data_IF_235796097888
#
_entry.id   IF_235796097888
#
_cell.length_a   1.000
_cell.length_b   1.000
_cell.length_c   1.000
_cell.angle_alpha   90.00
_cell.angle_beta   90.00
_cell.angle_gamma   90.00
#
_symmetry.space_group_name_H-M   'P 1'
#
loop_
_entity.id
_entity.type
_entity.pdbx_description
1 polymer ?
#
# COMPACT_ATOMS: atom_id res chain seq x y z
N UNK A 1 -20.64 18.52 3.61
CA UNK A 1 -20.11 18.16 2.02
C UNK A 1 -18.78 19.13 1.80
N UNK A 2 -18.78 20.32 2.06
CA UNK A 2 -17.28 21.16 2.07
C UNK A 2 -16.35 20.95 2.73
N UNK A 3 -16.61 20.30 3.57
CA UNK A 3 -15.04 20.21 4.03
C UNK A 3 -13.89 19.07 3.77
N UNK A 4 -14.82 17.63 3.38
CA UNK A 4 -14.40 16.68 2.32
C UNK A 4 -13.80 16.95 1.46
N UNK A 5 -14.55 17.90 0.36
CA UNK A 5 -13.95 18.37 -1.03
C UNK A 5 -12.72 19.17 -0.70
N UNK A 6 -12.86 19.54 0.24
CA UNK A 6 -11.25 20.08 0.95
C UNK A 6 -10.29 19.04 1.45
N UNK A 7 -10.59 18.38 1.75
CA UNK A 7 -9.49 17.38 1.90
C UNK A 7 -8.77 16.42 0.72
N UNK A 8 -9.62 16.31 0.16
CA UNK A 8 -9.58 14.72 -0.89
C UNK A 8 -9.08 16.35 -2.06
N UNK A 9 -8.98 17.71 -2.12
CA UNK A 9 -8.75 18.36 -2.92
C UNK A 9 -7.29 18.53 -2.42
N UNK A 10 -6.99 18.58 -1.00
CA UNK A 10 -5.59 18.98 -0.63
C UNK A 10 -4.36 17.53 -0.93
N UNK A 11 -5.04 16.64 -0.49
CA UNK A 11 -4.56 14.98 -0.62
C UNK A 11 -4.31 14.66 -2.03
N UNK A 12 -5.35 15.33 -3.47
CA UNK A 12 -4.75 15.32 -4.86
C UNK A 12 -3.98 16.20 -5.22
N UNK A 13 -3.58 17.11 -4.86
CA UNK A 13 -2.55 18.12 -5.09
C UNK A 13 -1.30 17.68 -4.60
N UNK A 14 -1.49 17.00 -3.17
CA UNK A 14 0.11 16.64 -2.58
C UNK A 14 0.15 15.56 -3.20
N UNK A 15 -0.36 14.80 -3.63
CA UNK A 15 -0.51 13.39 -4.49
C UNK A 15 0.32 13.66 -6.19
N UNK A 16 -0.34 14.95 -6.68
CA UNK A 16 0.00 15.14 -7.48
C UNK A 16 1.30 16.02 -7.94
N UNK A 17 2.08 16.76 -6.60
CA UNK A 17 3.19 17.34 -6.22
C UNK A 17 4.75 16.11 -6.33
N UNK A 18 4.22 14.82 -5.27
CA UNK A 18 5.22 13.84 -5.25
C UNK A 18 4.86 13.13 -6.35
N UNK A 19 3.95 13.12 -7.16
CA UNK A 19 3.93 12.42 -8.67
C UNK A 19 4.75 13.06 -9.78
N UNK A 20 4.60 14.54 -9.53
CA UNK A 20 5.68 15.36 -10.50
C UNK A 20 7.33 15.13 -10.64
N UNK A 21 7.68 15.36 -8.69
CA UNK A 21 8.78 14.80 -8.30
C UNK A 21 9.13 13.68 -8.42
N UNK A 22 8.25 12.89 -8.37
CA UNK A 22 9.22 11.45 -9.01
C UNK A 22 9.36 11.06 -10.51
N UNK A 23 8.39 11.67 -11.05
CA UNK A 23 8.87 12.17 -12.32
C UNK A 23 9.75 12.83 -13.23
N UNK A 24 9.95 14.08 -12.59
CA UNK A 24 10.96 14.75 -13.00
C UNK A 24 12.44 14.61 -12.03
N UNK A 25 12.45 14.50 -11.18
CA UNK A 25 14.08 14.03 -10.65
C UNK A 25 14.20 12.19 -10.53
N UNK A 26 13.58 11.61 -9.83
CA UNK A 26 13.76 10.35 -9.87
C UNK A 26 13.44 9.06 -10.14
N UNK A 27 13.14 9.79 -11.56
CA UNK A 27 13.01 8.71 -12.63
C UNK A 27 12.33 6.97 -12.20
N UNK A 28 11.81 6.92 -11.11
CA UNK A 28 11.75 5.26 -10.45
C UNK A 28 10.38 5.02 -11.08
N UNK A 29 10.11 3.94 -11.06
CA UNK A 29 9.47 2.89 -11.14
C UNK A 29 7.67 3.22 -10.31
N UNK A 30 6.88 3.80 -11.09
CA UNK A 30 5.73 4.12 -9.91
C UNK A 30 5.31 3.82 -8.74
N UNK A 31 5.61 2.78 -8.78
CA UNK A 31 5.20 2.13 -6.96
C UNK A 31 6.25 2.20 -6.09
N UNK A 32 7.42 2.22 -6.83
CA UNK A 32 9.07 2.27 -5.60
C UNK A 32 8.64 3.95 -5.77
N UNK A 33 8.60 4.76 -6.27
CA UNK A 33 8.82 5.93 -6.42
C UNK A 33 7.56 6.74 -5.27
N UNK A 34 6.37 6.26 -5.68
CA UNK A 34 5.28 6.58 -4.38
C UNK A 34 6.08 6.14 -2.84
N UNK A 35 6.20 5.11 -2.54
CA UNK A 35 6.32 4.90 -1.12
C UNK A 35 7.63 5.30 -1.05
N UNK A 36 8.68 5.55 -1.74
CA UNK A 36 9.82 6.54 -1.07
C UNK A 36 9.67 7.41 -0.40
N UNK A 37 8.71 8.40 -1.33
CA UNK A 37 8.84 9.78 -1.34
C UNK A 37 7.84 10.14 -0.45
N UNK A 38 6.60 9.17 -0.31
CA UNK A 38 5.47 8.89 1.13
C UNK A 38 6.73 8.84 2.64
N UNK A 39 7.67 8.24 2.50
CA UNK A 39 8.65 7.59 3.58
C UNK A 39 9.42 8.80 3.67
N UNK A 40 10.12 9.49 2.74
CA UNK A 40 10.66 10.76 2.43
C UNK A 40 10.13 11.99 3.22
N UNK A 41 9.02 12.06 2.97
CA UNK A 41 7.55 12.99 3.06
C UNK A 41 7.67 12.86 4.93
N UNK A 42 6.96 11.49 5.10
CA UNK A 42 7.01 11.52 6.45
C UNK A 42 8.23 11.79 7.85
N UNK A 43 9.57 11.27 7.18
CA UNK A 43 10.67 11.59 7.72
C UNK A 43 11.47 13.31 7.70
N UNK A 44 10.62 14.00 6.91
CA UNK A 44 11.39 15.26 6.59
C UNK A 44 10.23 15.92 7.59
N UNK A 45 8.77 15.56 7.64
CA UNK A 45 7.67 15.86 8.78
C UNK A 45 8.31 15.76 9.77
N UNK A 46 8.55 14.39 10.13
CA UNK A 46 9.03 14.20 11.92
C UNK A 46 10.42 14.84 11.97
N UNK A 47 11.19 15.55 11.28
CA UNK A 47 12.34 16.42 11.19
C UNK A 47 11.97 17.88 11.29
N UNK A 48 11.20 18.05 10.82
CA UNK A 48 10.66 19.69 11.53
C UNK A 48 10.01 19.56 12.08
N UNK A 49 9.12 18.53 12.89
CA UNK A 49 8.86 18.26 14.50
C UNK A 49 9.89 18.68 15.25
N UNK A 50 11.14 18.15 14.67
CA UNK A 50 12.18 17.83 16.16
C UNK A 50 12.76 19.05 16.55
N UNK A 51 13.20 19.91 14.96
CA UNK A 51 13.42 21.36 14.98
C UNK A 51 12.97 22.62 15.62
N UNK A 52 11.62 22.32 15.46
CA UNK A 52 10.63 23.88 15.63
C UNK A 52 9.72 23.13 16.52
N UNK A 53 9.69 23.12 17.53
CA UNK A 53 9.03 22.64 18.70
C UNK A 53 7.82 23.06 19.07
N UNK A 54 6.68 23.45 18.48
CA UNK A 54 5.62 23.88 17.95
C UNK A 54 4.63 24.84 17.20
N UNK A 55 5.36 24.01 16.48
CA UNK A 55 4.90 24.64 14.73
C UNK A 55 3.38 23.82 14.45
N UNK A 56 2.73 23.50 14.95
CA UNK A 56 1.34 22.94 14.94
C UNK A 56 1.50 22.19 14.03
N UNK A 57 2.24 21.29 12.70
CA UNK A 57 2.35 20.35 11.80
C UNK A 57 2.03 18.93 12.32
N UNK A 58 2.64 18.55 13.34
CA UNK A 58 2.21 17.53 13.73
C UNK A 58 0.51 16.76 14.78
N UNK A 59 -0.21 18.06 15.69
CA UNK A 59 -0.99 17.77 15.67
C UNK A 59 -2.10 17.65 14.60
N UNK A 60 -2.03 18.29 13.64
CA UNK A 60 -3.19 18.60 12.38
C UNK A 60 -2.98 17.91 11.61
N UNK A 61 -1.73 17.28 11.15
CA UNK A 61 -1.67 15.82 9.92
C UNK A 61 -2.02 14.65 10.87
N UNK A 62 -1.90 14.60 12.45
CA UNK A 62 -1.97 13.46 13.41
C UNK A 62 -3.67 13.65 13.54
N UNK A 63 -4.36 14.86 13.39
CA UNK A 63 -5.66 14.42 13.33
C UNK A 63 -6.51 13.88 12.21
N UNK A 64 -6.12 14.19 11.05
CA UNK A 64 -6.57 13.99 9.89
C UNK A 64 -6.34 12.20 9.19
N UNK A 65 -4.82 11.84 10.25
CA UNK A 65 -4.42 10.67 9.62
C UNK A 65 -5.26 9.51 11.04
N UNK A 66 -5.60 9.93 12.03
CA UNK A 66 -6.16 9.16 13.47
C UNK A 66 -7.63 8.95 12.58
N UNK A 67 -8.28 9.84 11.77
CA UNK A 67 -9.64 9.76 11.50
C UNK A 67 -9.69 8.40 10.26
N UNK A 68 -8.57 8.55 9.52
CA UNK A 68 -8.73 7.91 7.78
C UNK A 68 -8.60 6.63 8.46
N UNK A 69 -9.41 6.02 8.55
CA UNK A 69 -9.68 4.24 8.59
C UNK A 69 -9.29 3.67 7.60
N UNK A 70 -7.33 3.46 6.93
CA UNK A 70 -7.06 3.39 5.80
C UNK A 70 -7.78 2.23 5.19
N UNK A 71 -7.79 1.32 6.06
CA UNK A 71 -7.67 -0.26 6.32
C UNK A 71 -8.80 -0.39 5.79
N UNK A 72 -10.09 0.14 6.22
CA UNK A 72 -11.89 -0.70 6.18
C UNK A 72 -12.07 0.44 4.68
N UNK A 73 -11.32 1.77 4.75
CA UNK A 73 -11.63 2.55 3.53
C UNK A 73 -10.93 1.62 2.12
N UNK A 74 -9.90 0.77 2.39
CA UNK A 74 -9.39 0.61 1.24
C UNK A 74 -9.84 -1.00 1.09
N UNK A 75 -10.45 -2.17 2.26
CA UNK A 75 -10.66 -3.25 2.06
C UNK A 75 -12.48 -3.16 1.71
N UNK A 76 -13.40 -2.21 1.86
CA UNK A 76 -14.57 -2.14 1.59
C UNK A 76 -14.88 -1.10 0.50
N UNK A 77 -14.14 0.33 0.24
CA UNK A 77 -14.50 0.89 -0.87
C UNK A 77 -13.26 0.48 -1.93
N UNK A 78 -11.97 0.73 -1.73
CA UNK A 78 -10.95 0.42 -3.21
C UNK A 78 -10.93 -0.63 -3.52
N UNK A 79 -10.62 -1.87 -3.00
CA UNK A 79 -10.48 -2.65 -3.57
C UNK A 79 -11.45 -3.62 -4.42
N UNK A 80 -12.61 -3.44 -4.46
CA UNK A 80 -13.47 -3.88 -5.34
C UNK A 80 -13.37 -3.14 -6.35
N UNK A 81 -12.94 -1.52 -6.78
CA UNK A 81 -12.42 -0.62 -8.02
C UNK A 81 -11.50 -1.11 -8.15
N UNK A 82 -10.46 -1.46 -7.75
CA UNK A 82 -9.36 -2.32 -8.25
C UNK A 82 -9.23 -3.03 -8.54
N UNK A 83 -9.67 -4.46 -8.20
CA UNK A 83 -10.37 -5.74 -9.04
C UNK A 83 -10.81 -5.51 -10.19
N UNK A 84 -11.63 -4.42 -10.04
CA UNK A 84 -12.47 -3.87 -11.21
C UNK A 84 -12.03 -3.23 -12.61
N UNK A 85 -11.09 -2.80 -12.14
CA UNK A 85 -9.90 -1.56 -12.47
C UNK A 85 -9.22 -2.86 -13.46
N UNK A 86 -8.91 -3.74 -12.92
CA UNK A 86 -7.71 -4.43 -13.40
C UNK A 86 -8.30 -5.77 -14.19
N UNK A 87 -9.52 -6.27 -13.77
CA UNK A 87 -10.07 -6.77 -14.23
C UNK A 87 -10.77 -6.05 -16.07
N UNK A 88 -10.95 -5.22 -16.17
CA UNK A 88 -11.19 -4.35 -17.34
C UNK A 88 -9.93 -4.11 -18.51
N UNK A 89 -8.95 -4.43 -18.04
CA UNK A 89 -7.78 -4.64 -18.72
C UNK A 89 -7.62 -6.17 -19.38
N UNK A 90 -8.32 -7.05 -19.05
CA UNK A 90 -8.17 -8.51 -19.18
C UNK A 90 -8.99 -8.81 -20.13
N UNK A 91 -7.98 -9.36 -21.34
CA UNK A 91 -9.02 -9.82 -22.50
C UNK A 91 -9.67 -11.15 -22.22
N UNK A 92 -10.98 -11.47 -22.09
CA UNK A 92 -11.98 -12.42 -21.68
C UNK A 92 -11.21 -13.93 -22.84
N UNK A 93 -11.62 -13.61 -24.02
CA UNK A 93 -11.33 -13.95 -24.99
C UNK A 93 -9.67 -14.89 -24.73
N UNK A 94 -9.12 -14.41 -24.50
CA UNK A 94 -7.62 -14.71 -24.28
C UNK A 94 -7.49 -15.54 -22.82
N UNK A 95 -8.24 -15.17 -21.88
CA UNK A 95 -8.32 -15.87 -21.00
C UNK A 95 -9.36 -17.19 -20.78
N UNK A 96 -10.23 -16.71 -21.31
CA UNK A 96 -11.05 -18.68 -21.55
C UNK A 96 -10.26 -19.85 -22.05
N UNK A 97 -9.07 -19.33 -23.18
CA UNK A 97 -8.43 -20.50 -23.96
C UNK A 97 -7.61 -20.80 -23.38
N UNK A 98 -6.98 -19.85 -22.28
CA UNK A 98 -5.91 -20.61 -21.07
C UNK A 98 -6.51 -20.91 -19.67
N UNK A 99 -7.83 -20.94 -19.82
CA UNK A 99 -8.54 -20.41 -17.65
C UNK A 99 -7.65 -22.06 -17.28
N UNK A 100 -7.76 -22.52 -17.61
CA UNK A 100 -6.76 -24.05 -16.89
C UNK A 100 -5.50 -23.52 -16.11
N UNK A 101 -4.80 -23.11 -17.20
CA UNK A 101 -3.89 -23.31 -17.01
C UNK A 101 -3.57 -21.79 -15.33
N UNK A 102 -4.57 -20.69 -16.13
CA UNK A 102 -4.48 -19.50 -15.18
C UNK A 102 -5.31 -19.93 -13.93
N UNK A 103 -5.88 -20.67 -13.34
CA UNK A 103 -6.52 -21.06 -12.39
C UNK A 103 -5.33 -21.94 -11.53
N UNK A 104 -4.99 -23.55 -12.23
CA UNK A 104 -4.04 -23.52 -11.49
C UNK A 104 -2.84 -22.57 -11.18
N UNK A 105 -2.05 -21.98 -12.23
CA UNK A 105 -1.30 -20.84 -11.16
C UNK A 105 -1.94 -19.80 -9.93
N UNK A 106 -3.19 -19.45 -10.26
CA UNK A 106 -3.73 -18.55 -9.35
C UNK A 106 -4.38 -19.59 -7.80
N UNK A 107 -4.39 -20.76 -8.20
CA UNK A 107 -4.62 -21.72 -6.79
C UNK A 107 -3.83 -22.29 -6.45
N UNK A 108 -2.96 -23.29 -7.15
CA UNK A 108 -1.93 -23.79 -6.74
C UNK A 108 -0.57 -22.92 -6.28
N UNK A 109 0.00 -22.14 -7.29
CA UNK A 109 0.36 -21.34 -7.29
C UNK A 109 0.89 -20.10 -6.07
N UNK A 110 -0.97 -19.95 -5.15
CA UNK A 110 -0.66 -19.18 -4.34
C UNK A 110 -0.43 -19.91 -3.27
N UNK A 111 -1.52 -21.04 -3.17
CA UNK A 111 -1.19 -22.51 -2.00
C UNK A 111 0.24 -22.46 -1.80
N UNK A 112 1.22 -22.70 -2.57
CA UNK A 112 2.49 -23.05 -2.49
C UNK A 112 3.55 -21.96 -2.38
N UNK A 113 3.15 -20.67 -2.96
CA UNK A 113 3.64 -19.29 -2.37
C UNK A 113 3.95 -19.01 -0.66
N UNK A 114 2.61 -19.12 -0.35
CA UNK A 114 1.80 -19.34 0.85
C UNK A 114 2.05 -19.74 1.48
N UNK A 115 2.48 -21.13 1.79
CA UNK A 115 3.08 -22.20 2.05
C UNK A 115 4.71 -21.46 2.11
N UNK A 116 5.66 -21.88 1.55
CA UNK A 116 7.05 -21.45 1.04
C UNK A 116 7.37 -20.23 1.89
N UNK A 117 6.52 -19.30 1.66
CA UNK A 117 7.21 -18.24 2.08
C UNK A 117 6.51 -17.55 3.68
N UNK A 118 5.24 -18.07 4.28
CA UNK A 118 4.99 -18.15 5.25
C UNK A 118 5.94 -18.96 6.38
N UNK A 119 6.24 -20.46 6.08
CA UNK A 119 7.03 -21.29 6.67
C UNK A 119 8.38 -20.52 6.58
N UNK A 120 8.88 -20.06 5.84
CA UNK A 120 10.43 -19.66 5.82
C UNK A 120 10.40 -18.50 6.82
N UNK A 121 9.59 -17.57 6.39
CA UNK A 121 9.21 -16.26 7.87
C UNK A 121 8.97 -17.20 9.33
N UNK A 122 8.21 -17.98 9.56
CA UNK A 122 8.05 -18.77 10.32
C UNK A 122 9.58 -19.04 11.15
N UNK A 123 10.38 -19.81 10.48
CA UNK A 123 11.48 -20.19 10.54
C UNK A 123 12.68 -18.98 10.63
N UNK A 124 12.55 -17.89 9.99
CA UNK A 124 13.44 -16.65 10.20
C UNK A 124 13.29 -16.29 11.96
N UNK A 125 12.06 -16.12 12.09
CA UNK A 125 11.09 -15.91 13.38
C UNK A 125 11.99 -16.76 14.76
N UNK A 126 11.41 -17.84 14.74
CA UNK A 126 12.05 -18.70 15.51
C UNK A 126 13.71 -18.57 15.59
N UNK A 127 14.11 -18.46 14.48
CA UNK A 127 15.71 -18.18 14.26
C UNK A 127 16.29 -16.74 15.78
N UNK A 128 15.45 -15.87 15.51
CA UNK A 128 15.68 -14.74 15.89
C UNK A 128 15.15 -14.39 17.51
N UNK A 129 14.49 -15.83 18.15
CA UNK A 129 13.97 -15.73 19.31
C UNK A 129 12.42 -15.08 19.59
N UNK A 130 12.05 -14.62 18.46
CA UNK A 130 10.50 -14.26 18.34
C UNK A 130 9.41 -15.42 18.36
N UNK A 131 8.86 -15.86 18.87
CA UNK A 131 7.99 -16.75 18.88
C UNK A 131 6.71 -16.88 18.67
N UNK A 132 6.40 -16.27 17.32
CA UNK A 132 5.50 -15.98 16.38
C UNK A 132 4.75 -17.05 15.31
N UNK A 133 3.38 -17.33 16.20
CA UNK A 133 2.18 -17.88 15.47
C UNK A 133 2.55 -18.31 13.88
N UNK A 134 2.02 -19.78 13.53
CA UNK A 134 2.48 -20.14 12.25
C UNK A 134 1.61 -19.68 11.91
N UNK A 135 0.09 -19.34 12.03
CA UNK A 135 -1.15 -18.59 11.44
C UNK A 135 -0.68 -17.31 11.15
N UNK A 136 -0.16 -16.41 11.57
CA UNK A 136 0.68 -14.74 11.48
C UNK A 136 1.31 -14.63 10.28
N UNK A 137 2.29 -15.81 10.30
CA UNK A 137 3.42 -16.15 9.31
C UNK A 137 2.34 -16.30 7.91
N UNK A 138 1.49 -16.87 7.67
CA UNK A 138 0.53 -17.63 6.58
C UNK A 138 -0.15 -16.51 6.28
N UNK A 139 -0.33 -15.71 6.92
CA UNK A 139 -1.34 -14.54 6.53
C UNK A 139 -0.41 -13.95 5.30
N UNK A 140 0.55 -13.98 4.82
CA UNK A 140 1.32 -12.99 3.47
C UNK A 140 0.73 -13.54 2.21
#
# INVERSE_FOLDING_TARGET
MEHLTRDIATLLGLAAIIGYINHRFLHLPRTIGLVLIAMAASLIALGIDALIPGWGVGPGFRAVLVDIDFSDTLMQGMLGFLLFAGALHVDLGHLAKRGWAIAALATGGLLVSTGIVGVGIWFVFNLTGLSIPLIYCLLF
#
